data_IF_774312287395
#
_entry.id   IF_774312287395
#
_cell.length_a   1.000
_cell.length_b   1.000
_cell.length_c   1.000
_cell.angle_alpha   90.00
_cell.angle_beta   90.00
_cell.angle_gamma   90.00
#
_symmetry.space_group_name_H-M   'P 1'
#
loop_
_entity.id
_entity.type
_entity.pdbx_description
1 polymer ?
#
# COMPACT_ATOMS: atom_id res chain seq x y z
N UNK A 1 -8.91 -24.37 1.16
CA UNK A 1 -7.64 -23.79 0.80
C UNK A 1 -7.76 -22.83 -0.90
N UNK A 2 -7.10 -21.90 -0.65
CA UNK A 2 -7.14 -20.88 -1.96
C UNK A 2 -6.42 -21.55 -3.25
N UNK A 3 -6.82 -21.11 -4.62
CA UNK A 3 -6.57 -21.66 -5.42
C UNK A 3 -5.35 -20.48 -6.17
N UNK A 4 -4.03 -20.45 -6.47
CA UNK A 4 -3.15 -19.13 -6.75
C UNK A 4 -2.08 -19.81 -7.91
N UNK A 5 -1.81 -19.22 -8.59
CA UNK A 5 -0.51 -19.36 -9.81
C UNK A 5 0.86 -18.70 -8.95
N UNK A 6 0.87 -17.69 -8.46
CA UNK A 6 2.24 -17.18 -7.89
C UNK A 6 1.42 -15.78 -7.13
N UNK A 7 2.15 -15.31 -6.39
CA UNK A 7 2.33 -14.15 -5.72
C UNK A 7 0.96 -12.99 -6.00
N UNK A 8 1.65 -12.51 -6.85
CA UNK A 8 0.88 -10.94 -7.67
C UNK A 8 -0.34 -11.24 -7.80
N UNK A 9 -0.94 -12.95 -8.24
CA UNK A 9 -2.37 -13.05 -8.26
C UNK A 9 -3.05 -13.42 -7.13
N UNK A 10 -2.35 -13.76 -6.05
CA UNK A 10 -2.61 -14.80 -4.25
C UNK A 10 -2.97 -13.43 -3.92
N UNK A 11 -2.21 -11.90 -4.03
CA UNK A 11 -2.31 -10.46 -3.62
C UNK A 11 -3.30 -9.92 -3.61
N UNK A 12 -3.73 -10.20 -4.75
CA UNK A 12 -4.93 -9.63 -5.38
C UNK A 12 -6.76 -10.49 -5.13
N UNK A 13 -6.33 -11.83 -4.73
CA UNK A 13 -7.73 -12.33 -4.45
C UNK A 13 -8.39 -11.64 -3.62
N UNK A 14 -9.82 -11.07 -3.66
CA UNK A 14 -11.05 -10.77 -2.91
C UNK A 14 -10.60 -11.36 -1.22
N UNK A 15 -10.84 -12.88 -1.36
CA UNK A 15 -10.84 -13.56 -0.02
C UNK A 15 -9.36 -12.93 1.06
N UNK A 16 -8.28 -12.38 0.30
CA UNK A 16 -6.96 -12.51 0.47
C UNK A 16 -7.38 -10.76 1.28
N UNK A 17 -7.88 -9.80 0.95
CA UNK A 17 -8.33 -8.62 1.17
C UNK A 17 -8.95 -8.99 2.77
N UNK A 18 -10.28 -9.34 2.10
CA UNK A 18 -11.13 -9.78 3.05
C UNK A 18 -10.29 -10.07 4.54
N UNK A 19 -9.15 -10.98 4.52
CA UNK A 19 -8.69 -11.59 5.38
C UNK A 19 -7.92 -10.68 6.62
N UNK A 20 -7.27 -10.10 5.42
CA UNK A 20 -6.26 -8.92 5.87
C UNK A 20 -7.38 -7.84 6.61
N UNK A 21 -8.34 -7.10 6.36
CA UNK A 21 -9.25 -6.26 6.29
C UNK A 21 -10.28 -6.81 7.37
N UNK A 22 -9.70 -7.61 8.12
CA UNK A 22 -10.54 -8.21 9.12
C UNK A 22 -9.53 -8.44 10.30
N UNK A 23 -8.15 -8.44 10.39
CA UNK A 23 -6.83 -8.44 11.17
C UNK A 23 -6.47 -7.10 11.61
N UNK A 24 -6.84 -6.23 10.37
CA UNK A 24 -6.49 -4.82 10.55
C UNK A 24 -7.59 -4.43 11.41
N UNK A 25 -8.98 -4.18 11.24
CA UNK A 25 -9.84 -4.07 12.18
C UNK A 25 -9.52 -4.41 13.50
N UNK A 26 -9.24 -5.57 13.57
CA UNK A 26 -8.82 -6.12 14.89
C UNK A 26 -7.85 -5.10 15.91
N UNK A 27 -6.61 -4.86 14.59
CA UNK A 27 -5.68 -4.35 15.53
C UNK A 27 -5.93 -2.96 15.29
N UNK A 28 -7.14 -2.17 14.55
CA UNK A 28 -7.54 -0.64 15.42
C UNK A 28 -7.79 -0.60 16.30
N UNK A 29 -8.74 -1.56 16.73
CA UNK A 29 -9.99 -2.06 18.26
C UNK A 29 -8.47 -1.41 19.07
N UNK A 30 -7.01 -1.95 19.17
CA UNK A 30 -6.56 -1.77 20.18
C UNK A 30 -5.56 -0.14 20.36
N UNK A 31 -5.52 0.56 18.91
CA UNK A 31 -4.96 1.27 18.80
C UNK A 31 -5.74 2.95 18.94
N UNK A 32 -5.19 3.65 19.51
CA UNK A 32 -4.96 5.30 19.47
C UNK A 32 -5.78 5.71 18.09
N UNK A 33 -7.02 6.48 17.97
CA UNK A 33 -7.56 7.19 17.48
C UNK A 33 -6.32 7.65 15.92
N UNK A 34 -5.28 9.01 16.38
CA UNK A 34 -4.41 9.24 15.51
C UNK A 34 -3.04 8.22 15.30
N UNK A 35 -3.16 6.58 15.70
CA UNK A 35 -2.62 5.96 14.96
C UNK A 35 -3.30 4.48 14.25
N UNK A 36 -4.98 4.87 13.68
CA UNK A 36 -5.47 4.02 13.15
C UNK A 36 -5.35 3.42 11.79
N UNK A 37 -5.17 2.51 11.39
CA UNK A 37 -4.56 2.18 10.03
C UNK A 37 -5.81 2.89 8.98
N UNK A 38 -6.03 3.57 8.62
CA UNK A 38 -7.11 4.52 7.71
C UNK A 38 -7.12 3.64 6.34
N UNK A 39 -6.14 3.07 5.82
CA UNK A 39 -6.16 3.03 4.18
C UNK A 39 -5.04 1.90 4.16
N UNK A 40 -5.26 0.97 3.16
CA UNK A 40 -3.87 0.01 2.61
C UNK A 40 -3.68 -0.80 1.61
N UNK A 41 -2.85 -1.14 0.84
CA UNK A 41 -2.60 -1.75 -0.11
C UNK A 41 -2.44 -3.04 -0.08
N UNK A 42 -2.64 -4.49 -0.70
CA UNK A 42 -1.70 -5.47 -0.81
C UNK A 42 -0.50 -5.26 -1.98
N UNK A 43 0.53 -4.98 -1.61
CA UNK A 43 1.59 -5.12 -2.88
C UNK A 43 1.43 -6.62 -3.90
N UNK A 44 1.76 -6.21 -4.99
CA UNK A 44 1.77 -7.46 -6.36
C UNK A 44 3.25 -8.18 -6.02
N UNK A 45 4.00 -7.92 -4.94
CA UNK A 45 5.67 -8.90 -4.73
C UNK A 45 6.12 -8.18 -3.41
N UNK A 46 6.64 -9.20 -2.81
CA UNK A 46 7.32 -8.93 -1.35
C UNK A 46 8.30 -7.95 -1.73
N UNK A 47 8.80 -7.28 -0.44
CA UNK A 47 9.74 -6.34 -0.46
C UNK A 47 11.03 -7.63 -0.23
N UNK A 48 12.08 -6.91 -0.74
CA UNK A 48 13.29 -8.13 -0.94
C UNK A 48 14.64 -6.91 -0.38
N UNK A 49 15.72 -7.59 0.24
CA UNK A 49 16.61 -7.39 0.55
C UNK A 49 17.89 -7.08 -0.20
N UNK A 50 18.06 -8.19 -1.52
CA UNK A 50 18.47 -8.10 -2.91
C UNK A 50 18.04 -7.00 -3.58
N UNK A 51 16.91 -6.06 -3.56
CA UNK A 51 16.24 -5.34 -4.15
C UNK A 51 16.84 -3.64 -2.98
N UNK A 52 17.07 -3.97 -1.95
CA UNK A 52 17.67 -2.92 -1.66
C UNK A 52 16.57 -2.39 -0.84
N UNK A 53 15.00 -3.13 -0.53
CA UNK A 53 13.89 -2.68 0.02
C UNK A 53 14.29 -3.10 1.43
N UNK A 54 14.71 -3.87 1.81
CA UNK A 54 14.90 -4.41 3.43
C UNK A 54 16.18 -4.01 3.60
N UNK A 55 16.51 -4.74 5.00
CA UNK A 55 18.28 -4.76 5.71
C UNK A 55 18.25 -6.24 5.38
N UNK A 56 19.30 -6.67 5.30
CA UNK A 56 19.15 -8.46 5.16
C UNK A 56 18.47 -9.19 6.69
N UNK A 57 18.40 -8.04 7.71
CA UNK A 57 17.45 -8.34 8.90
C UNK A 57 15.95 -8.21 9.32
N UNK A 58 15.47 -8.13 7.52
CA UNK A 58 14.25 -7.59 7.21
C UNK A 58 13.97 -5.88 7.31
N UNK A 59 14.41 -5.34 8.33
CA UNK A 59 14.06 -3.94 8.46
C UNK A 59 13.58 -3.07 6.91
N UNK A 60 12.70 -2.41 6.85
CA UNK A 60 11.82 -1.67 5.69
C UNK A 60 13.11 -0.44 5.69
N UNK A 61 13.67 -0.67 4.52
CA UNK A 61 14.94 0.93 3.55
C UNK A 61 13.31 1.77 3.41
N UNK A 62 12.96 2.46 4.13
CA UNK A 62 12.39 3.56 3.65
C UNK A 62 12.26 4.59 2.52
N UNK A 63 13.84 5.09 2.82
CA UNK A 63 13.83 5.97 1.55
C UNK A 63 13.93 5.30 0.18
N UNK A 64 14.53 3.94 -0.33
CA UNK A 64 14.17 2.97 -1.43
C UNK A 64 12.91 2.76 -1.14
N UNK A 65 12.11 2.51 -0.16
CA UNK A 65 10.45 2.17 -0.20
C UNK A 65 9.73 3.10 -1.10
N UNK A 66 10.11 4.52 -0.52
CA UNK A 66 9.35 5.68 -1.12
C UNK A 66 9.91 6.32 -2.20
N UNK A 67 10.69 5.92 -2.32
CA UNK A 67 11.47 6.17 -4.16
C UNK A 67 10.84 5.15 -5.41
N UNK A 68 10.53 4.15 -5.05
CA UNK A 68 10.14 2.38 -5.73
C UNK A 68 8.80 2.91 -5.66
N UNK A 69 7.94 2.96 -4.93
CA UNK A 69 6.43 2.84 -4.64
C UNK A 69 5.98 4.24 -4.74
N UNK A 70 6.62 5.61 -5.05
CA UNK A 70 5.92 6.70 -5.14
C UNK A 70 4.39 6.79 -4.87
N UNK A 71 4.08 6.44 -6.63
CA UNK A 71 2.95 6.61 -6.92
C UNK A 71 2.06 5.54 -5.95
N UNK A 72 2.20 4.71 -5.75
CA UNK A 72 1.19 3.55 -5.20
C UNK A 72 1.01 4.70 -3.37
N UNK A 73 2.15 4.87 -2.87
CA UNK A 73 2.43 5.89 -1.80
C UNK A 73 1.48 7.03 -1.99
N UNK A 74 1.74 7.78 -3.00
CA UNK A 74 0.63 8.88 -3.38
C UNK A 74 -1.09 8.44 -3.21
N UNK A 75 -1.06 7.59 -3.77
CA UNK A 75 -2.24 7.22 -4.35
C UNK A 75 -2.95 6.58 -3.16
N UNK A 76 -2.56 6.23 -2.17
CA UNK A 76 -3.15 5.63 -0.64
C UNK A 76 -3.62 6.96 -0.60
N UNK A 77 -2.81 8.20 -0.38
CA UNK A 77 -2.68 9.31 -0.02
C UNK A 77 -3.97 9.97 -0.46
N UNK A 78 -4.56 9.98 -1.94
CA UNK A 78 -5.36 10.18 -2.65
C UNK A 78 -6.84 9.55 -1.95
N UNK A 79 -7.78 10.21 -3.12
CA UNK A 79 -8.84 9.73 -3.00
C UNK A 79 -8.99 8.30 -4.68
N UNK A 80 -8.42 8.12 -4.89
CA UNK A 80 -8.05 7.16 -6.00
C UNK A 80 -8.34 5.65 -5.02
N UNK A 81 -9.11 4.78 -5.83
CA UNK A 81 -9.13 3.84 -5.11
C UNK A 81 -8.00 2.82 -5.78
N UNK A 82 -7.74 2.94 -6.54
CA UNK A 82 -6.63 1.91 -7.35
C UNK A 82 -5.96 2.44 -7.97
N UNK A 83 -4.68 1.59 -8.10
CA UNK A 83 -3.70 1.84 -8.77
C UNK A 83 -2.99 0.29 -9.77
N UNK A 84 -2.99 1.24 -11.30
CA UNK A 84 -2.15 0.77 -12.16
C UNK A 84 -0.91 0.46 -12.46
N UNK A 85 -0.24 -0.73 -12.05
CA UNK A 85 1.18 -1.07 -12.03
C UNK A 85 1.53 -1.46 -13.57
N UNK A 86 2.43 -0.89 -13.91
CA UNK A 86 3.36 -1.83 -15.06
C UNK A 86 4.30 -1.33 -14.90
N UNK A 87 5.35 -2.60 -14.15
CA UNK A 87 6.64 -2.63 -14.36
C UNK A 87 7.20 -3.83 -14.66
N UNK A 88 8.86 -3.97 -14.87
CA UNK A 88 9.97 -5.21 -15.03
C UNK A 88 10.26 -5.40 -14.10
N UNK A 89 9.78 -6.78 -13.49
CA UNK A 89 11.24 -7.33 -12.18
C UNK A 89 12.03 -8.25 -12.86
N UNK A 90 12.83 -7.78 -12.30
CA UNK A 90 14.64 -8.44 -12.67
C UNK A 90 14.44 -9.97 -11.44
N UNK A 91 14.61 -11.23 -11.98
CA UNK A 91 14.14 -12.30 -10.63
C UNK A 91 16.31 -12.52 -10.50
N UNK A 92 16.62 -13.21 -9.70
CA UNK A 92 18.23 -13.67 -9.41
C UNK A 92 18.62 -14.53 -9.97
N UNK A 93 17.95 -15.25 -11.07
CA UNK A 93 18.58 -15.82 -12.14
C UNK A 93 18.63 -15.24 -13.29
N UNK A 94 18.62 -13.55 -13.38
CA UNK A 94 18.07 -12.56 -14.32
C UNK A 94 17.29 -12.72 -15.57
N UNK A 95 16.02 -13.55 -14.84
CA UNK A 95 14.97 -13.10 -15.77
C UNK A 95 14.35 -12.32 -15.36
N UNK A 96 13.78 -11.81 -16.58
CA UNK A 96 12.88 -10.76 -15.82
C UNK A 96 11.09 -11.03 -16.91
N UNK A 97 10.61 -10.75 -15.80
CA UNK A 97 9.01 -10.59 -16.06
C UNK A 97 8.05 -9.48 -16.21
N UNK A 98 7.46 -9.04 -17.22
CA UNK A 98 6.63 -8.03 -16.42
C UNK A 98 5.45 -8.21 -15.92
N UNK A 99 5.12 -7.49 -14.84
CA UNK A 99 3.96 -7.14 -14.17
C UNK A 99 2.95 -6.10 -14.76
N UNK A 100 1.59 -6.82 -14.96
CA UNK A 100 0.60 -5.67 -15.15
C UNK A 100 -0.15 -6.06 -14.71
N UNK A 101 0.05 -4.58 -13.20
CA UNK A 101 -1.66 -5.79 -12.29
C UNK A 101 -2.28 -3.90 -11.83
N UNK A 102 -2.96 -4.28 -11.44
CA UNK A 102 -4.37 -3.15 -10.52
C UNK A 102 -4.05 -3.48 -9.28
N UNK A 103 -3.85 -2.28 -7.99
CA UNK A 103 -3.66 -2.49 -6.66
C UNK A 103 -4.85 -1.66 -6.12
N UNK A 104 -5.61 -2.25 -5.18
CA UNK A 104 -6.98 -2.08 -4.67
C UNK A 104 -7.01 -1.30 -3.39
N UNK A 105 -6.91 0.04 -3.51
CA UNK A 105 -6.80 0.69 -1.85
C UNK A 105 -8.09 0.51 -1.29
N UNK A 106 -7.58 -0.46 0.04
CA UNK A 106 -8.43 -0.88 0.97
C UNK A 106 -8.64 0.24 1.71
N UNK A 107 -10.42 1.18 1.99
CA UNK A 107 -10.22 1.99 3.25
C UNK A 107 -11.17 1.18 4.22
N UNK A 108 -10.49 1.81 5.39
CA UNK A 108 -11.16 1.45 6.66
C UNK A 108 -11.66 2.19 7.48
N UNK A 109 -11.25 3.64 7.14
CA UNK A 109 -11.52 4.85 7.93
C UNK A 109 -11.88 6.03 6.97
N UNK A 110 -12.98 6.55 6.30
CA UNK A 110 -13.15 7.73 6.03
C UNK A 110 -12.90 8.96 6.62
N UNK A 111 -11.87 9.96 5.73
CA UNK A 111 -11.40 11.05 6.39
C UNK A 111 -11.95 12.17 5.27
N UNK A 112 -13.35 12.65 5.85
CA UNK A 112 -13.65 14.23 5.23
C UNK A 112 -12.99 15.02 5.06
N UNK A 113 -12.25 15.77 3.76
CA UNK A 113 -11.16 16.51 4.03
C UNK A 113 -11.51 18.15 4.27
N UNK A 114 -12.63 18.12 4.82
CA UNK A 114 -13.48 19.36 5.23
C UNK A 114 -12.63 19.72 6.86
N UNK A 115 -11.57 20.62 6.30
CA UNK A 115 -11.27 21.19 7.19
C UNK A 115 -9.57 21.76 7.07
N UNK A 116 -8.71 21.44 6.56
CA UNK A 116 -7.26 21.75 5.98
C UNK A 116 -7.68 23.33 5.22
N UNK A 117 -8.60 22.96 4.23
CA UNK A 117 -9.10 24.30 3.50
C UNK A 117 -9.18 25.83 4.22
N UNK A 118 -9.81 25.44 5.15
CA UNK A 118 -10.92 26.73 6.60
C UNK A 118 -9.57 27.00 6.91
N UNK A 119 -9.04 26.67 7.20
CA UNK A 119 -7.82 27.28 8.70
C UNK A 119 -6.64 27.97 7.58
N UNK A 120 -6.43 27.65 6.50
CA UNK A 120 -5.46 28.24 5.19
C UNK A 120 -6.52 29.31 4.84
N UNK A 121 -7.14 29.40 4.75
CA UNK A 121 -8.06 30.83 4.10
C UNK A 121 -7.90 31.67 5.21
N UNK A 122 -8.42 31.59 6.36
CA UNK A 122 -8.68 32.28 7.44
C UNK A 122 -7.09 33.14 7.97
N UNK A 123 -6.00 32.02 7.48
CA UNK A 123 -4.46 32.79 7.94
C UNK A 123 -4.13 33.57 6.12
N UNK A 124 -4.98 33.54 5.71
CA UNK A 124 -4.67 34.49 4.38
C UNK A 124 -5.69 35.63 4.62
N UNK A 125 -6.44 36.02 5.76
CA UNK A 125 -7.79 37.00 5.61
C UNK A 125 -7.90 37.79 6.53
N UNK A 126 -6.55 37.45 7.43
CA UNK A 126 -6.09 37.95 8.86
C UNK A 126 -4.56 38.81 8.96
#
# INVERSE_FOLDING_TARGET
GLAFTNYTNLSAQPEVYQAIRDEVLKVNQSLPDAQKISKFILLYKELDADDGELTRTRKVRRGVVAEKYGDIIETIYSDKPKVDVDTVITYQDGTKTRIKTSLVVETLIEHQQQQVESESEQRRIA
#
